data_IF_339322571361
#
_entry.id   IF_339322571361
#
_cell.length_a   1.000
_cell.length_b   1.000
_cell.length_c   1.000
_cell.angle_alpha   90.00
_cell.angle_beta   90.00
_cell.angle_gamma   90.00
#
_symmetry.space_group_name_H-M   'P 1'
#
loop_
_entity.id
_entity.type
_entity.pdbx_description
1 polymer ?
#
# COMPACT_ATOMS: atom_id res chain seq x y z
N UNK A 1 -2.36 10.15 -45.40
CA UNK A 1 -3.67 11.23 -45.07
C UNK A 1 -4.56 10.52 -44.28
N UNK A 2 -4.83 9.24 -44.93
CA UNK A 2 -6.18 8.70 -44.53
C UNK A 2 -5.96 8.33 -42.59
N UNK A 3 -4.84 7.47 -42.52
CA UNK A 3 -4.47 7.26 -40.97
C UNK A 3 -4.79 8.43 -40.04
N UNK A 4 -4.13 9.78 -40.70
CA UNK A 4 -4.13 11.08 -39.46
C UNK A 4 -5.62 11.74 -39.22
N UNK A 5 -6.40 11.21 -40.13
CA UNK A 5 -7.49 11.66 -39.89
C UNK A 5 -8.64 10.74 -39.00
N UNK A 6 -8.14 9.45 -39.53
CA UNK A 6 -8.86 8.23 -38.81
C UNK A 6 -8.27 8.48 -37.28
N UNK A 7 -6.92 8.39 -36.82
CA UNK A 7 -6.56 9.18 -35.81
C UNK A 7 -7.41 10.23 -34.97
N UNK A 8 -7.18 11.17 -35.53
CA UNK A 8 -7.99 12.88 -35.17
C UNK A 8 -9.41 12.35 -34.97
N UNK A 9 -10.06 11.45 -35.27
CA UNK A 9 -11.64 11.09 -35.27
C UNK A 9 -11.40 10.12 -33.82
N UNK A 10 -10.72 9.32 -33.62
CA UNK A 10 -10.71 8.29 -32.49
C UNK A 10 -10.28 8.88 -31.41
N UNK A 11 -9.34 10.25 -31.43
CA UNK A 11 -8.75 10.63 -30.60
C UNK A 11 -10.12 11.55 -29.72
N UNK A 12 -10.54 12.36 -30.88
CA UNK A 12 -12.23 12.97 -30.22
C UNK A 12 -13.30 12.48 -29.75
N UNK A 13 -12.73 11.16 -30.08
CA UNK A 13 -14.06 10.53 -29.34
C UNK A 13 -13.75 9.76 -28.35
N UNK A 14 -12.75 10.23 -27.67
CA UNK A 14 -12.31 10.24 -26.14
C UNK A 14 -12.84 10.93 -25.20
N UNK A 15 -13.08 12.07 -25.85
CA UNK A 15 -13.94 13.14 -25.02
C UNK A 15 -14.85 13.84 -24.92
N UNK A 16 -15.92 12.45 -26.06
CA UNK A 16 -17.11 12.29 -26.22
C UNK A 16 -17.86 11.66 -24.75
N UNK A 17 -16.90 10.32 -24.45
CA UNK A 17 -17.61 9.48 -23.97
C UNK A 17 -16.85 9.67 -22.21
N UNK A 18 -17.83 10.01 -21.70
CA UNK A 18 -17.48 10.26 -20.31
C UNK A 18 -17.17 9.10 -19.62
N UNK A 19 -17.07 7.62 -19.91
CA UNK A 19 -16.53 6.75 -19.39
C UNK A 19 -15.31 6.80 -19.49
N UNK A 20 -14.72 6.95 -20.81
CA UNK A 20 -12.96 6.79 -21.35
C UNK A 20 -12.31 8.01 -20.69
N UNK A 21 -13.22 9.40 -20.59
CA UNK A 21 -12.56 10.26 -19.66
C UNK A 21 -12.28 10.08 -18.30
N UNK A 22 -13.08 9.82 -17.36
CA UNK A 22 -13.42 8.71 -16.19
C UNK A 22 -11.89 8.00 -16.45
N UNK A 23 -12.01 6.99 -16.86
CA UNK A 23 -11.08 5.84 -16.60
C UNK A 23 -9.41 6.12 -17.37
N UNK A 24 -9.31 7.28 -18.09
CA UNK A 24 -8.19 7.72 -18.39
C UNK A 24 -7.45 8.81 -17.84
N UNK A 25 -8.45 9.71 -17.02
CA UNK A 25 -7.97 11.07 -16.29
C UNK A 25 -8.18 10.66 -14.73
N UNK A 26 -9.42 9.72 -14.58
CA UNK A 26 -9.38 9.48 -13.10
C UNK A 26 -8.78 8.18 -12.62
N UNK A 27 -8.49 7.35 -13.70
CA UNK A 27 -8.04 6.24 -13.28
C UNK A 27 -6.68 6.18 -12.82
N UNK A 28 -5.81 6.92 -13.40
CA UNK A 28 -4.82 7.02 -12.55
C UNK A 28 -4.02 8.02 -11.66
N UNK A 29 -5.04 8.68 -11.07
CA UNK A 29 -5.01 9.52 -9.84
C UNK A 29 -5.37 8.58 -9.14
N UNK A 30 -6.82 7.95 -9.47
CA UNK A 30 -6.91 6.73 -8.30
C UNK A 30 -6.14 5.70 -7.89
N UNK A 31 -5.49 4.82 -8.91
CA UNK A 31 -4.21 4.16 -8.79
C UNK A 31 -2.84 5.19 -7.99
N UNK A 32 -2.67 5.71 -8.32
CA UNK A 32 -2.02 6.40 -7.87
C UNK A 32 -2.05 6.83 -6.02
N UNK A 33 -3.08 7.73 -5.94
CA UNK A 33 -3.36 7.71 -4.62
C UNK A 33 -3.75 6.52 -3.83
N UNK A 34 -4.57 5.49 -4.66
CA UNK A 34 -4.62 3.97 -3.79
C UNK A 34 -3.53 3.69 -3.61
N UNK A 35 -2.47 2.95 -4.18
CA UNK A 35 -1.51 2.45 -4.15
C UNK A 35 -0.55 3.35 -3.55
N UNK A 36 -0.19 4.12 -3.78
CA UNK A 36 0.82 5.11 -3.21
C UNK A 36 0.25 5.36 -1.65
N UNK A 37 -0.78 5.70 -1.89
CA UNK A 37 -1.36 5.89 -0.09
C UNK A 37 -0.97 4.99 0.64
N UNK A 38 -1.22 4.00 0.18
CA UNK A 38 -0.35 2.71 1.01
C UNK A 38 1.12 3.00 1.69
N UNK A 39 2.01 3.86 1.23
CA UNK A 39 3.20 4.01 1.42
C UNK A 39 3.07 5.49 2.03
N UNK A 40 1.96 6.24 2.28
CA UNK A 40 2.01 7.55 2.75
C UNK A 40 2.36 7.09 4.40
N UNK A 41 2.47 6.35 5.09
CA UNK A 41 3.28 5.78 6.24
C UNK A 41 4.30 5.30 5.83
N UNK A 42 5.50 6.06 6.47
CA UNK A 42 7.16 5.24 5.98
C UNK A 42 6.82 4.00 6.66
N UNK A 43 6.01 3.29 7.55
CA UNK A 43 6.22 2.26 8.04
C UNK A 43 5.18 1.93 8.93
N UNK A 44 5.03 0.66 8.86
CA UNK A 44 3.75 0.25 9.57
C UNK A 44 4.15 0.02 10.70
N UNK A 45 3.44 0.85 11.65
CA UNK A 45 3.61 0.82 12.72
C UNK A 45 2.37 0.00 13.60
N UNK A 46 2.04 -0.28 15.11
CA UNK A 46 1.28 -1.53 15.78
C UNK A 46 0.82 -2.64 15.27
N UNK A 47 1.89 -3.10 14.66
CA UNK A 47 2.10 -4.89 14.26
C UNK A 47 1.93 -5.24 15.29
N UNK A 48 0.89 -6.71 15.13
CA UNK A 48 0.15 -7.18 16.44
C UNK A 48 1.00 -8.41 16.66
N UNK A 49 2.11 -8.56 17.63
CA UNK A 49 2.30 -10.02 17.50
C UNK A 49 2.42 -10.53 18.72
N UNK A 50 2.58 -11.92 18.87
CA UNK A 50 2.33 -12.45 20.69
C UNK A 50 3.65 -13.39 20.31
N UNK A 51 4.20 -13.18 21.83
CA UNK A 51 5.41 -13.66 22.02
C UNK A 51 5.12 -14.98 23.69
N UNK A 52 5.14 -16.17 22.61
CA UNK A 52 5.42 -17.35 23.76
C UNK A 52 6.66 -17.39 24.09
N UNK A 53 7.16 -17.49 25.60
CA UNK A 53 8.52 -17.93 26.50
C UNK A 53 8.44 -19.08 26.94
N UNK A 54 8.40 -20.21 26.39
CA UNK A 54 8.24 -21.69 26.94
C UNK A 54 10.05 -21.90 28.14
N UNK A 55 10.60 -21.07 27.72
CA UNK A 55 12.03 -21.84 28.01
C UNK A 55 13.04 -20.74 28.92
N UNK A 56 12.46 -19.63 28.87
CA UNK A 56 12.85 -18.22 29.67
C UNK A 56 14.11 -18.21 29.83
N UNK A 57 14.67 -18.49 28.25
CA UNK A 57 16.45 -18.37 28.44
C UNK A 57 16.96 -16.78 28.15
N UNK A 58 17.91 -16.31 28.53
CA UNK A 58 18.68 -15.47 28.13
C UNK A 58 18.55 -14.78 27.20
N UNK A 59 18.36 -15.86 25.90
CA UNK A 59 18.22 -15.43 24.49
C UNK A 59 17.05 -14.85 24.06
N UNK A 60 15.88 -15.86 24.48
CA UNK A 60 14.49 -15.48 24.45
C UNK A 60 14.25 -13.61 24.94
N UNK A 61 14.92 -13.77 26.48
CA UNK A 61 14.35 -12.16 26.93
C UNK A 61 15.06 -10.87 26.06
N UNK A 62 16.18 -11.41 25.82
CA UNK A 62 17.27 -10.36 24.52
C UNK A 62 16.19 -10.38 23.49
N UNK A 63 15.71 -11.40 22.59
CA UNK A 63 15.02 -10.76 21.56
C UNK A 63 13.37 -10.55 21.77
N UNK A 64 13.15 -11.02 23.02
CA UNK A 64 11.75 -10.36 23.21
C UNK A 64 11.92 -8.58 23.47
N UNK A 65 13.15 -7.94 24.16
CA UNK A 65 13.37 -7.20 24.48
C UNK A 65 13.79 -6.25 22.57
N UNK A 66 14.02 -6.98 21.79
CA UNK A 66 14.12 -5.94 20.76
C UNK A 66 12.75 -5.62 20.54
N UNK A 67 11.45 -6.66 20.15
CA UNK A 67 10.13 -6.64 20.17
C UNK A 67 9.63 -5.12 20.92
N UNK A 68 10.12 -5.08 22.09
CA UNK A 68 9.60 -4.48 23.28
C UNK A 68 10.14 -3.11 22.97
N UNK A 69 11.06 -2.81 22.49
CA UNK A 69 11.42 -1.90 22.37
C UNK A 69 11.24 -0.85 21.14
N UNK A 70 10.69 -1.46 20.06
CA UNK A 70 10.50 -0.81 18.80
C UNK A 70 9.19 -0.55 18.24
N UNK A 71 9.01 0.92 17.89
CA UNK A 71 7.82 1.47 18.19
C UNK A 71 6.77 0.39 16.45
N UNK A 72 7.27 -0.16 16.03
CA UNK A 72 6.68 -1.19 15.09
C UNK A 72 5.66 -1.93 15.45
N UNK A 73 6.16 -2.30 16.56
CA UNK A 73 5.19 -3.67 17.00
C UNK A 73 4.46 -3.83 18.51
N UNK A 74 2.97 -4.37 18.03
CA UNK A 74 2.20 -4.11 19.53
C UNK A 74 2.33 -5.42 20.10
N UNK A 75 3.19 -5.74 21.37
CA UNK A 75 3.70 -6.93 21.72
C UNK A 75 2.80 -7.54 22.77
N UNK A 76 1.80 -8.55 22.53
CA UNK A 76 1.18 -9.15 23.77
C UNK A 76 1.92 -10.54 24.36
N UNK A 77 1.90 -10.68 25.53
CA UNK A 77 2.91 -11.21 26.19
C UNK A 77 1.87 -12.84 26.39
N UNK A 78 2.03 -14.15 26.30
CA UNK A 78 1.29 -15.03 26.48
C UNK A 78 2.19 -16.21 27.62
N UNK A 79 1.29 -16.30 28.79
CA UNK A 79 1.99 -17.20 29.82
C UNK A 79 2.69 -18.56 29.39
#
# INVERSE_FOLDING_TARGET
MIYLESFKREFKSIFKNKGMMILLFIGPIFLTLYFGGVYCNDYLNDIPIAVLDEDNSSLSNLVTGYFLTSERFDVTNYP
#
